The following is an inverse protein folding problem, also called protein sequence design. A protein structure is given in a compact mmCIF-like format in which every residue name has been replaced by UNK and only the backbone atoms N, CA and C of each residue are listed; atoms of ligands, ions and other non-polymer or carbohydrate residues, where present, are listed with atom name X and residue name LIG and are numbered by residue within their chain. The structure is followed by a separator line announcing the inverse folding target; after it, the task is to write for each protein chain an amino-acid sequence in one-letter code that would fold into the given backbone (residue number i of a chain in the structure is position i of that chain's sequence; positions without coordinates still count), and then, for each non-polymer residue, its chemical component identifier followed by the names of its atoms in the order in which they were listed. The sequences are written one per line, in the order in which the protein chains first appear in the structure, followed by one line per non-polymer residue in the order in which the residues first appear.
data_IF_687400103238
#
_entry.id   IF_687400103238
#
_cell.length_a   1.000
_cell.length_b   1.000
_cell.length_c   1.000
_cell.angle_alpha   90.00
_cell.angle_beta   90.00
_cell.angle_gamma   90.00
#
_symmetry.space_group_name_H-M   'P 1'
#
loop_
_entity.id
_entity.type
_entity.pdbx_description
1 polymer ?
#
# COMPACT_ATOMS: atom_id res chain seq x y z
N UNK A 1 19.87 -43.86 36.71
CA UNK A 1 21.48 -42.87 35.77
C UNK A 1 20.47 -41.78 34.76
N UNK A 2 20.94 -40.92 34.73
CA UNK A 2 20.38 -39.96 33.68
C UNK A 2 19.35 -39.78 32.66
N UNK A 3 18.92 -38.78 32.97
CA UNK A 3 17.88 -38.31 31.90
C UNK A 3 18.88 -37.86 30.66
N UNK A 4 17.70 -37.77 29.46
CA UNK A 4 18.05 -37.01 28.50
C UNK A 4 16.83 -37.19 27.75
N UNK A 5 16.24 -35.65 27.75
CA UNK A 5 15.16 -35.38 27.20
C UNK A 5 15.88 -34.49 26.08
N UNK A 6 15.23 -34.49 24.54
CA UNK A 6 16.16 -33.81 23.89
C UNK A 6 15.02 -32.42 23.67
N UNK A 7 15.49 -31.42 23.66
CA UNK A 7 14.98 -30.23 23.77
C UNK A 7 16.33 -29.75 22.32
N UNK A 8 15.02 -30.11 21.42
CA UNK A 8 14.95 -29.28 19.68
C UNK A 8 14.07 -27.83 19.60
N UNK A 9 15.11 -26.95 19.73
CA UNK A 9 14.37 -25.79 20.00
C UNK A 9 15.42 -24.68 19.67
N UNK A 10 16.84 -24.95 18.69
CA UNK A 10 17.62 -23.58 18.68
C UNK A 10 17.60 -23.24 17.27
N UNK A 11 18.22 -24.37 16.54
CA UNK A 11 18.93 -24.84 15.13
C UNK A 11 17.83 -24.60 14.01
N UNK A 12 16.21 -25.40 14.13
CA UNK A 12 15.28 -24.53 13.05
C UNK A 12 15.26 -23.22 12.57
N UNK A 13 15.66 -22.06 13.29
CA UNK A 13 15.25 -21.27 13.32
C UNK A 13 16.01 -20.02 12.15
N UNK A 14 17.38 -20.24 12.15
CA UNK A 14 17.69 -19.20 11.21
C UNK A 14 18.07 -19.97 10.16
N UNK A 15 18.45 -21.07 9.40
CA UNK A 15 18.92 -21.69 8.23
C UNK A 15 17.62 -21.89 7.62
N UNK A 16 16.42 -22.04 7.95
CA UNK A 16 14.79 -22.00 7.45
C UNK A 16 14.39 -20.55 7.51
N UNK A 17 14.59 -20.26 7.59
CA UNK A 17 14.05 -18.33 7.84
C UNK A 17 15.46 -17.45 6.72
N UNK A 18 16.36 -18.03 6.62
CA UNK A 18 17.20 -17.29 5.42
C UNK A 18 16.72 -18.20 3.97
N UNK A 19 16.77 -19.14 4.09
CA UNK A 19 15.88 -19.90 2.72
C UNK A 19 14.70 -19.16 2.48
N UNK A 20 13.85 -19.02 3.24
CA UNK A 20 12.51 -18.36 3.15
C UNK A 20 12.32 -17.23 2.55
N UNK A 21 13.32 -16.65 3.05
CA UNK A 21 14.02 -15.13 2.88
C UNK A 21 14.29 -14.70 0.95
N UNK A 22 15.21 -15.96 1.19
CA UNK A 22 15.86 -15.97 -0.08
C UNK A 22 14.96 -16.30 -1.32
N UNK A 23 14.02 -17.32 -1.50
CA UNK A 23 12.70 -17.96 -2.06
C UNK A 23 11.24 -16.81 -2.13
N UNK A 24 12.01 -15.92 -0.74
CA UNK A 24 10.60 -14.26 -1.02
C UNK A 24 11.25 -13.25 -1.75
N UNK A 25 12.16 -13.21 -1.88
CA UNK A 25 13.55 -12.17 -2.62
C UNK A 25 12.58 -11.83 -4.14
N UNK A 26 12.24 -10.97 -4.45
CA UNK A 26 12.23 -10.20 -5.80
C UNK A 26 12.63 -10.94 -7.25
N UNK A 27 11.81 -10.98 -8.29
CA UNK A 27 12.55 -11.99 -9.23
C UNK A 27 12.56 -13.70 -9.10
N UNK A 28 12.12 -14.59 -8.02
CA UNK A 28 12.02 -15.90 -8.01
C UNK A 28 10.97 -16.45 -8.24
N UNK A 29 9.86 -16.09 -8.15
CA UNK A 29 8.74 -16.74 -8.78
C UNK A 29 8.63 -16.80 -10.22
N UNK A 30 7.63 -17.29 -10.77
CA UNK A 30 7.60 -17.60 -12.35
C UNK A 30 5.95 -17.21 -12.11
N UNK A 31 5.65 -16.80 -11.54
CA UNK A 31 3.91 -16.36 -11.65
C UNK A 31 3.61 -15.17 -12.38
N UNK A 32 3.25 -14.97 -13.79
CA UNK A 32 2.36 -14.00 -14.55
C UNK A 32 1.31 -13.38 -14.04
N UNK A 33 1.79 -12.14 -13.24
CA UNK A 33 0.30 -11.47 -12.39
C UNK A 33 0.81 -9.88 -13.44
N UNK A 34 -0.40 -8.84 -13.52
CA UNK A 34 -1.19 -8.24 -14.00
C UNK A 34 -2.47 -7.35 -12.93
N UNK A 35 -1.93 -6.30 -12.74
CA UNK A 35 -3.32 -5.25 -12.58
C UNK A 35 -3.33 -4.01 -12.91
N UNK A 36 -4.41 -3.24 -12.54
CA UNK A 36 -4.48 -1.96 -12.27
C UNK A 36 -4.80 -1.11 -11.10
N UNK A 37 -3.53 0.00 -10.80
CA UNK A 37 -3.52 0.34 -9.04
C UNK A 37 -4.09 1.91 -9.20
N UNK A 38 -4.65 2.53 -8.36
CA UNK A 38 -4.85 3.63 -7.85
C UNK A 38 -4.30 3.95 -6.94
N UNK A 39 -4.61 5.39 -6.45
CA UNK A 39 -3.93 5.36 -5.35
C UNK A 39 -4.17 5.00 -4.10
N UNK A 40 -3.28 4.06 -2.95
CA UNK A 40 -2.94 3.73 -2.15
C UNK A 40 -1.82 3.05 -1.26
N UNK A 41 -1.79 2.24 -0.70
CA UNK A 41 -0.56 1.19 -0.19
C UNK A 41 -0.98 -0.03 -0.20
N UNK A 42 0.30 -0.53 -1.13
CA UNK A 42 0.35 -2.10 -1.46
C UNK A 42 1.23 -2.47 -1.04
N UNK A 43 1.06 -3.81 -0.27
CA UNK A 43 2.24 -4.46 0.46
C UNK A 43 2.54 -5.38 -0.45
N UNK A 44 3.40 -5.67 -0.84
CA UNK A 44 3.78 -7.09 -1.62
C UNK A 44 3.91 -8.44 -0.26
N UNK A 45 3.19 -9.92 -0.75
CA UNK A 45 2.27 -10.59 -0.38
C UNK A 45 1.32 -10.40 0.41
N UNK A 46 0.67 -9.45 0.26
CA UNK A 46 -1.23 -9.05 0.62
C UNK A 46 -1.67 -8.82 -0.54
N UNK A 47 -1.39 -7.55 -0.96
CA UNK A 47 -1.92 -6.66 -2.52
C UNK A 47 -1.59 -7.49 -3.42
N UNK A 48 -0.32 -7.66 -3.79
CA UNK A 48 0.33 -8.02 -4.73
C UNK A 48 1.33 -9.03 -4.78
N UNK A 49 1.71 -9.99 -5.22
CA UNK A 49 2.67 -11.09 -5.23
C UNK A 49 3.85 -10.11 -5.23
N UNK A 50 4.80 -10.57 -4.13
CA UNK A 50 5.97 -10.34 -4.14
C UNK A 50 6.93 -10.27 -5.69
N UNK A 51 7.67 -9.92 -6.09
CA UNK A 51 8.09 -9.92 -7.75
C UNK A 51 8.96 -8.82 -8.33
N UNK A 52 9.28 -8.98 -9.47
CA UNK A 52 9.88 -7.78 -9.92
C UNK A 52 9.17 -7.21 -11.20
N UNK A 53 8.55 -6.15 -11.17
CA UNK A 53 7.67 -5.43 -11.57
C UNK A 53 7.78 -4.19 -13.02
N UNK A 54 7.09 -4.49 -13.83
CA UNK A 54 7.36 -3.41 -14.64
C UNK A 54 5.79 -2.42 -14.59
N UNK A 55 6.08 -0.96 -14.45
CA UNK A 55 5.04 -0.04 -13.90
C UNK A 55 4.70 0.95 -14.99
N UNK A 56 3.47 1.07 -15.84
CA UNK A 56 3.41 2.08 -16.52
C UNK A 56 2.28 2.58 -16.14
N UNK A 57 2.24 4.33 -17.04
CA UNK A 57 0.90 5.20 -16.38
C UNK A 57 0.07 5.00 -17.26
N UNK A 58 -1.03 4.96 -16.73
CA UNK A 58 -2.40 4.75 -17.54
C UNK A 58 -3.16 6.24 -17.58
N UNK A 59 -3.82 6.75 -16.62
CA UNK A 59 -4.01 8.08 -16.09
C UNK A 59 -3.84 8.77 -14.79
N UNK A 60 -4.53 10.27 -15.19
CA UNK A 60 -4.31 10.58 -13.66
C UNK A 60 -2.85 11.28 -13.67
N UNK A 61 -2.85 12.27 -11.76
CA UNK A 61 -1.91 12.78 -12.15
C UNK A 61 -1.23 12.28 -10.67
N UNK A 62 -0.09 11.82 -10.35
CA UNK A 62 0.56 11.31 -8.80
C UNK A 62 1.97 10.92 -8.93
N UNK A 63 2.31 10.56 -7.66
CA UNK A 63 3.50 9.65 -7.64
C UNK A 63 3.68 7.96 -6.95
N UNK A 64 4.50 7.26 -7.47
CA UNK A 64 5.00 6.04 -6.96
C UNK A 64 6.14 6.20 -5.99
N UNK A 65 6.25 5.23 -4.89
CA UNK A 65 7.29 5.76 -4.23
C UNK A 65 6.84 4.43 -3.34
N UNK A 66 8.17 3.33 -2.92
CA UNK A 66 8.56 2.45 -2.25
C UNK A 66 9.04 2.43 -0.72
N UNK A 67 8.57 2.00 0.15
CA UNK A 67 9.64 1.61 1.70
C UNK A 67 10.89 0.92 1.61
N UNK A 68 11.03 0.37 0.60
CA UNK A 68 12.12 -0.32 0.68
C UNK A 68 12.97 0.11 -0.50
N UNK A 69 12.87 0.23 -1.42
CA UNK A 69 13.80 0.54 -2.38
C UNK A 69 13.42 0.91 -3.69
N UNK A 70 12.41 2.34 -3.72
CA UNK A 70 12.21 3.47 -5.26
C UNK A 70 12.00 4.28 -4.60
N UNK A 71 12.08 5.81 -5.36
CA UNK A 71 11.67 7.07 -5.15
C UNK A 71 11.59 7.86 -7.13
N UNK A 72 11.28 6.73 -7.77
CA UNK A 72 10.98 7.27 -9.33
C UNK A 72 9.45 7.68 -9.31
N UNK A 73 9.22 9.22 -9.36
CA UNK A 73 8.07 9.55 -9.58
C UNK A 73 7.39 9.41 -11.53
N UNK A 74 6.48 8.34 -11.52
CA UNK A 74 5.81 8.10 -12.59
C UNK A 74 4.68 9.44 -12.66
N UNK A 75 4.84 10.42 -13.58
CA UNK A 75 4.03 11.38 -13.88
C UNK A 75 3.41 11.36 -14.80
N UNK A 76 2.35 10.91 -15.44
CA UNK A 76 1.78 11.38 -16.93
C UNK A 76 0.68 12.18 -16.89
N UNK A 77 1.10 13.28 -18.08
CA UNK A 77 -0.08 14.56 -18.05
C UNK A 77 -0.27 13.78 -19.37
N UNK A 78 -1.39 13.49 -19.76
CA UNK A 78 -1.71 14.01 -21.31
C UNK A 78 -1.97 15.21 -21.84
N UNK A 79 -1.78 16.25 -21.26
CA UNK A 79 -1.46 17.50 -21.96
C UNK A 79 -0.79 18.78 -21.49
N UNK A 80 0.53 19.10 -20.75
CA UNK A 80 1.72 19.93 -20.98
C UNK A 80 2.53 18.91 -21.45
N UNK A 81 3.19 19.85 -22.41
CA UNK A 81 5.13 19.67 -23.08
C UNK A 81 5.76 18.31 -22.16
N UNK A 82 5.58 17.65 -22.96
CA UNK A 82 6.41 15.99 -22.89
C UNK A 82 7.64 16.03 -23.34
N UNK A 83 8.62 15.98 -22.01
CA UNK A 83 10.15 15.84 -22.29
C UNK A 83 10.77 15.51 -21.40
N UNK A 84 10.36 15.04 -20.08
CA UNK A 84 10.95 14.58 -18.83
C UNK A 84 10.11 13.87 -18.20
N UNK A 85 8.96 13.14 -18.65
CA UNK A 85 7.93 12.74 -17.89
C UNK A 85 8.00 10.99 -18.27
N UNK A 86 8.52 9.93 -17.58
CA UNK A 86 8.78 8.46 -17.44
C UNK A 86 7.46 7.79 -17.02
N UNK A 87 6.74 7.46 -18.05
CA UNK A 87 5.23 6.71 -18.46
C UNK A 87 5.43 5.87 -18.07
N UNK A 88 6.88 5.02 -18.25
CA UNK A 88 7.06 3.28 -17.28
C UNK A 88 8.56 3.75 -16.86
N UNK A 89 8.62 2.19 -16.08
CA UNK A 89 9.73 2.06 -14.82
C UNK A 89 9.88 0.57 -15.10
N UNK A 90 10.55 0.07 -15.65
CA UNK A 90 10.72 -1.32 -15.25
C UNK A 90 12.20 -1.78 -14.24
N UNK A 91 11.46 -2.99 -13.90
CA UNK A 91 12.76 -3.87 -13.21
C UNK A 91 12.41 -2.97 -11.66
N UNK A 92 11.41 -2.73 -10.85
CA UNK A 92 10.93 -2.66 -9.84
C UNK A 92 11.00 -4.09 -8.87
N UNK A 93 12.06 -3.26 -7.71
CA UNK A 93 11.99 -5.11 -7.17
C UNK A 93 10.82 -4.73 -5.95
N UNK A 94 9.71 -5.84 -5.78
CA UNK A 94 9.08 -5.11 -4.68
C UNK A 94 8.91 -7.12 -3.90
N UNK A 95 10.10 -7.16 -2.96
CA UNK A 95 9.82 -8.29 -2.12
C UNK A 95 9.06 -8.01 -1.12
N UNK A 96 8.56 -9.47 -0.80
CA UNK A 96 7.35 -9.25 0.57
C UNK A 96 8.06 -8.24 1.52
N UNK A 97 6.83 -7.50 2.14
CA UNK A 97 6.48 -6.67 3.14
C UNK A 97 7.01 -5.10 2.38
N UNK A 98 7.48 -5.20 0.97
CA UNK A 98 7.56 -4.40 0.53
C UNK A 98 6.05 -3.22 0.14
N UNK A 99 6.27 -2.13 0.74
CA UNK A 99 4.81 -1.06 0.03
C UNK A 99 5.45 -0.40 -0.73
N UNK A 100 3.99 -0.64 -2.03
CA UNK A 100 4.09 -0.01 -2.82
C UNK A 100 3.17 1.39 -2.77
N UNK A 101 3.65 2.78 -2.52
CA UNK A 101 2.55 3.83 -2.10
C UNK A 101 2.42 4.53 -3.99
N UNK A 102 1.34 5.24 -4.11
CA UNK A 102 0.60 5.55 -5.21
C UNK A 102 -0.14 7.00 -4.69
N UNK A 103 -0.03 7.96 -5.31
CA UNK A 103 -0.54 9.30 -4.57
C UNK A 103 -1.47 9.77 -5.41
N UNK A 104 -2.61 10.70 -5.23
CA UNK A 104 -3.28 11.74 -6.26
C UNK A 104 -4.67 11.06 -7.15
N UNK A 105 -4.51 11.46 -8.25
CA UNK A 105 -5.68 11.18 -9.60
C UNK A 105 -4.86 9.17 -10.03
N UNK A 106 -3.52 9.27 -9.65
CA UNK A 106 -2.53 8.17 -10.36
C UNK A 106 -3.25 7.12 -10.46
N UNK A 107 -3.21 6.83 -11.90
CA UNK A 107 -3.88 4.79 -12.21
C UNK A 107 -2.42 4.51 -13.16
N UNK A 108 -2.13 3.28 -12.33
CA UNK A 108 -1.17 2.63 -13.26
C UNK A 108 -1.36 1.44 -13.46
N UNK A 109 -0.65 0.54 -14.64
CA UNK A 109 -1.07 -0.65 -14.38
C UNK A 109 0.43 -1.15 -13.95
N UNK A 110 0.37 -2.47 -13.61
CA UNK A 110 1.49 -3.34 -13.09
C UNK A 110 1.56 -4.27 -13.92
N UNK A 111 2.75 -5.05 -14.16
CA UNK A 111 3.11 -6.45 -14.41
C UNK A 111 4.08 -7.39 -14.36
N UNK A 112 4.50 -8.54 -13.83
CA UNK A 112 5.69 -8.72 -13.35
C UNK A 112 5.43 -10.19 -14.32
N UNK A 113 5.98 -11.16 -14.70
CA UNK A 113 6.63 -12.55 -14.76
C UNK A 113 7.21 -13.11 -13.82
N UNK A 114 7.87 -12.88 -12.35
CA UNK A 114 8.28 -13.22 -11.52
C UNK A 114 7.74 -13.20 -10.43
N UNK A 115 6.54 -13.05 -10.18
CA UNK A 115 5.21 -12.82 -9.24
C UNK A 115 5.63 -13.88 -8.70
N UNK A 116 4.92 -14.11 -7.50
CA UNK A 116 5.10 -15.47 -6.22
C UNK A 116 4.00 -15.38 -5.63
N UNK A 117 2.78 -16.23 -6.49
CA UNK A 117 1.73 -16.53 -5.34
C UNK A 117 1.39 -16.73 -4.32
N UNK A 118 2.06 -18.07 -4.46
CA UNK A 118 2.59 -18.93 -3.17
C UNK A 118 2.54 -17.93 -2.22
N UNK A 119 3.14 -17.15 -2.12
CA UNK A 119 3.65 -16.71 -0.95
C UNK A 119 2.21 -15.08 -0.66
N UNK A 120 1.32 -14.54 -0.88
CA UNK A 120 0.03 -14.00 -0.84
C UNK A 120 -0.64 -14.81 0.50
N UNK A 121 -0.73 -13.38 1.56
CA UNK A 121 -0.95 -13.99 2.45
C UNK A 121 -2.77 -13.19 2.50
N UNK A 122 -3.79 -13.64 3.47
CA UNK A 122 -4.87 -13.02 3.56
C UNK A 122 -4.65 -11.07 4.57
N UNK A 123 -5.02 -10.36 4.25
CA UNK A 123 -4.97 -8.97 4.77
C UNK A 123 -5.51 -9.31 6.32
N UNK A 124 -5.19 -9.48 7.62
CA UNK A 124 -5.57 -9.47 8.62
C UNK A 124 -6.24 -7.82 8.77
N UNK A 125 -7.49 -7.94 9.36
CA UNK A 125 -7.84 -6.23 9.35
C UNK A 125 -8.89 -6.72 10.81
N UNK A 126 -8.78 -6.21 12.26
CA UNK A 126 -9.81 -6.22 12.98
C UNK A 126 -10.46 -5.17 13.05
N UNK A 127 -10.74 -4.00 11.52
CA UNK A 127 -11.86 -3.07 11.48
C UNK A 127 -12.88 -3.86 10.95
N UNK A 128 -14.42 -3.80 12.04
CA UNK A 128 -15.70 -4.43 11.90
C UNK A 128 -16.48 -3.91 10.49
N UNK A 129 -16.28 -2.66 10.48
CA UNK A 129 -17.15 -2.19 9.74
C UNK A 129 -16.81 -0.83 9.22
N UNK A 130 -17.91 -0.32 8.15
CA UNK A 130 -17.65 1.00 7.05
C UNK A 130 -17.97 2.28 8.82
N UNK A 131 -17.59 3.64 8.51
CA UNK A 131 -17.72 4.54 9.11
C UNK A 131 -17.84 5.71 8.12
N UNK A 132 -18.61 6.55 8.14
CA UNK A 132 -18.69 8.07 7.34
C UNK A 132 -18.05 9.37 8.78
N UNK A 133 -17.18 10.14 8.35
CA UNK A 133 -16.57 11.01 9.02
C UNK A 133 -16.51 12.23 8.54
N UNK A 134 -16.96 13.77 9.16
CA UNK A 134 -17.17 14.58 8.26
C UNK A 134 -15.89 15.44 9.21
N UNK A 135 -15.86 17.03 8.77
CA UNK A 135 -14.22 17.31 9.32
C UNK A 135 -13.94 17.58 10.64
N UNK A 136 -13.42 16.96 11.19
CA UNK A 136 -12.70 16.78 12.42
C UNK A 136 -11.33 15.94 12.42
N UNK A 137 -11.07 16.29 14.01
CA UNK A 137 -9.94 15.38 14.48
C UNK A 137 -10.60 13.88 15.30
N UNK A 138 -10.28 12.93 14.51
CA UNK A 138 -10.38 11.65 15.12
C UNK A 138 -9.12 10.68 15.87
N UNK A 139 -9.37 9.24 16.60
CA UNK A 139 -8.49 8.84 17.18
C UNK A 139 -8.81 7.69 17.59
N UNK A 140 -8.11 6.87 16.36
CA UNK A 140 -7.86 5.51 16.09
C UNK A 140 -7.69 4.40 17.32
N UNK A 141 -8.78 3.60 17.47
CA UNK A 141 -8.69 3.07 19.06
C UNK A 141 -10.05 3.96 19.79
N UNK A 142 -10.07 4.57 19.69
CA UNK A 142 -11.09 5.62 20.35
C UNK A 142 -12.50 5.76 19.76
N UNK A 143 -12.29 7.03 18.83
CA UNK A 143 -13.53 7.27 17.65
C UNK A 143 -14.01 6.24 16.85
N UNK A 144 -13.15 5.44 16.19
CA UNK A 144 -13.40 4.35 15.52
C UNK A 144 -12.21 3.23 15.67
N UNK A 145 -12.44 1.92 15.33
CA UNK A 145 -11.47 0.95 15.71
C UNK A 145 -10.41 1.32 15.22
N UNK A 146 -9.35 0.46 15.51
CA UNK A 146 -7.97 0.31 14.64
C UNK A 146 -8.57 -0.48 13.65
N UNK A 147 -7.72 -0.68 12.41
CA UNK A 147 -7.05 -1.30 11.21
C UNK A 147 -6.82 -0.34 10.01
N UNK A 148 -7.32 -1.35 8.94
CA UNK A 148 -6.48 -0.36 7.81
C UNK A 148 -7.93 -0.35 6.85
N UNK A 149 -8.00 0.50 6.64
CA UNK A 149 -9.35 1.96 5.57
C UNK A 149 -8.98 1.98 4.16
N UNK A 150 -9.79 1.54 2.97
CA UNK A 150 -9.61 2.41 2.16
C UNK A 150 -10.70 3.63 2.38
N UNK A 151 -10.08 5.11 2.61
CA UNK A 151 -10.55 6.08 2.25
C UNK A 151 -11.34 6.50 1.31
N UNK A 152 -12.86 6.99 1.28
CA UNK A 152 -13.39 7.03 -0.15
C UNK A 152 -13.90 8.36 0.48
N UNK A 153 -13.90 9.40 -0.45
CA UNK A 153 -14.46 10.79 -0.77
C UNK A 153 -16.05 10.85 -0.66
N UNK A 154 -17.06 11.64 -0.13
CA UNK A 154 -18.09 11.74 -0.19
C UNK A 154 -18.78 12.95 -0.59
N UNK A 155 -18.29 13.89 -0.05
CA UNK A 155 -18.70 15.23 -0.21
C UNK A 155 -17.70 16.35 0.32
N UNK A 156 -17.93 17.67 -0.13
CA UNK A 156 -16.47 18.53 0.07
C UNK A 156 -15.30 18.95 -0.37
N UNK A 157 -14.52 19.48 -0.72
CA UNK A 157 -13.16 19.18 -0.63
C UNK A 157 -11.90 19.56 -0.02
N UNK A 158 -11.25 18.68 0.89
CA UNK A 158 -10.40 19.79 1.60
C UNK A 158 -9.10 18.38 1.46
N UNK A 159 -8.02 18.15 2.48
CA UNK A 159 -6.90 17.45 2.89
C UNK A 159 -7.69 16.05 4.13
N UNK A 160 -7.45 15.46 3.37
CA UNK A 160 -7.10 13.99 4.66
C UNK A 160 -5.75 13.62 4.80
N UNK A 161 -5.19 13.77 6.58
CA UNK A 161 -4.43 13.17 7.08
C UNK A 161 -4.05 12.72 8.58
N UNK A 162 -2.92 11.90 8.75
CA UNK A 162 -2.81 11.09 9.76
C UNK A 162 -0.92 11.77 10.26
N UNK A 163 -1.45 10.96 11.88
CA UNK A 163 -0.24 11.53 12.55
C UNK A 163 0.78 10.48 12.00
N UNK A 164 0.87 9.25 11.29
CA UNK A 164 1.41 8.20 11.28
C UNK A 164 1.84 8.72 9.56
N UNK A 165 2.19 9.63 9.50
CA UNK A 165 2.22 10.11 7.94
C UNK A 165 3.65 9.27 7.25
N UNK A 166 4.99 9.33 7.97
CA UNK A 166 6.26 8.37 7.67
C UNK A 166 5.90 7.50 7.95
N UNK A 167 4.94 6.22 8.13
CA UNK A 167 4.84 4.79 8.35
C UNK A 167 3.13 4.68 8.00
N UNK A 168 3.45 4.64 6.75
CA UNK A 168 2.38 4.32 6.00
C UNK A 168 1.01 5.43 6.18
N UNK A 169 1.21 6.38 6.71
CA UNK A 169 -0.15 7.28 6.91
C UNK A 169 -0.78 8.24 5.81
N UNK A 170 -1.43 8.78 5.94
CA UNK A 170 -1.99 10.00 4.38
C UNK A 170 -1.30 11.10 4.99
N UNK A 171 -1.32 11.79 3.81
CA UNK A 171 -1.88 12.94 3.50
C UNK A 171 -2.14 13.79 1.86
N UNK A 172 -3.38 13.74 1.65
CA UNK A 172 -3.81 13.66 0.70
C UNK A 172 -5.13 14.56 0.43
N UNK A 173 -5.04 15.33 -0.80
CA UNK A 173 -6.05 16.16 -0.74
C UNK A 173 -7.55 15.19 -1.97
N UNK A 174 -8.53 15.23 -1.34
CA UNK A 174 -9.81 14.60 -2.06
C UNK A 174 -10.81 15.86 -2.33
N UNK A 175 -11.91 15.62 -3.27
CA UNK A 175 -12.71 16.53 -3.86
C UNK A 175 -12.13 17.72 -4.74
N UNK A 176 -10.91 17.34 -5.58
CA UNK A 176 -10.33 18.80 -6.35
C UNK A 176 -10.03 18.27 -6.95
N UNK A 177 -11.16 18.37 -8.13
CA UNK A 177 -11.05 18.10 -9.54
C UNK A 177 -10.75 17.05 -9.94
N UNK A 178 -10.39 16.90 -11.38
CA UNK A 178 -9.61 15.31 -12.10
C UNK A 178 -8.36 14.82 -11.53
N UNK A 179 -7.57 15.73 -10.74
CA UNK A 179 -6.25 15.41 -9.94
C UNK A 179 -6.34 15.13 -9.01
N UNK A 180 -7.47 14.99 -7.97
CA UNK A 180 -7.10 14.31 -6.17
C UNK A 180 -7.48 13.03 -6.63
N UNK A 181 -7.18 12.20 -5.66
CA UNK A 181 -7.73 10.95 -5.43
C UNK A 181 -8.82 10.95 -4.96
N UNK A 182 -9.95 10.15 -5.58
CA UNK A 182 -11.51 9.68 -5.10
C UNK A 182 -11.25 8.75 -3.94
N UNK A 183 -10.71 8.00 -3.95
CA UNK A 183 -10.14 6.97 -3.13
C UNK A 183 -9.20 6.61 -3.22
N UNK A 184 -8.15 6.76 -1.52
CA UNK A 184 -7.01 5.98 -1.37
C UNK A 184 -7.40 4.64 -0.64
N UNK A 185 -6.36 3.57 -1.35
CA UNK A 185 -7.01 1.89 -0.36
C UNK A 185 -5.84 2.01 0.54
N UNK A 186 -6.25 1.10 1.31
CA UNK A 186 -5.10 0.40 2.04
C UNK A 186 -4.75 1.46 3.01
N UNK A 187 -5.49 2.93 3.93
CA UNK A 187 -4.70 3.49 4.75
C UNK A 187 -4.39 2.66 6.04
N UNK A 188 -3.61 2.28 6.97
CA UNK A 188 -2.98 1.36 8.57
C UNK A 188 -3.21 2.74 9.11
N UNK A 189 -4.43 2.61 10.18
CA UNK A 189 -4.72 3.59 11.25
C UNK A 189 -4.46 2.52 12.51
N UNK A 190 -3.44 2.14 12.88
CA UNK A 190 -3.52 1.59 14.16
C UNK A 190 -3.82 2.77 15.88
N UNK A 191 -4.02 1.68 16.47
CA UNK A 191 -4.77 2.38 17.87
C UNK A 191 -3.65 3.84 18.14
N UNK A 192 -4.15 4.47 18.51
CA UNK A 192 -3.90 5.83 18.90
C UNK A 192 -3.25 7.12 18.04
N UNK A 193 -3.47 6.23 16.30
CA UNK A 193 -3.19 7.27 15.28
C UNK A 193 -4.33 8.73 15.22
N UNK A 194 -3.91 9.84 15.02
CA UNK A 194 -4.59 10.88 14.78
C UNK A 194 -5.14 10.94 13.01
N UNK A 195 -6.36 10.53 12.80
CA UNK A 195 -6.93 11.27 11.67
C UNK A 195 -7.60 12.56 11.87
N UNK A 196 -6.81 13.61 10.51
CA UNK A 196 -7.31 14.53 10.48
C UNK A 196 -8.20 14.92 8.78
N UNK A 197 -9.78 15.44 9.27
CA UNK A 197 -10.43 14.97 8.05
C UNK A 197 -10.85 16.76 7.94
N UNK A 198 -10.47 17.88 6.78
CA UNK A 198 -10.73 19.19 6.78
C UNK A 198 -11.21 19.27 5.82
N UNK A 199 -12.64 20.06 5.97
CA UNK A 199 -13.11 20.61 4.58
C UNK A 199 -14.17 19.31 3.97
N UNK A 200 -14.06 18.51 4.43
CA UNK A 200 -14.89 17.00 3.44
C UNK A 200 -15.32 16.18 4.62
N UNK A 201 -16.15 15.63 3.83
CA UNK A 201 -16.90 14.21 4.30
C UNK A 201 -16.00 12.78 3.65
N UNK A 202 -15.18 12.25 4.51
CA UNK A 202 -15.39 10.66 3.95
C UNK A 202 -15.66 9.45 4.53
N UNK A 203 -15.65 8.46 3.60
CA UNK A 203 -16.18 7.12 4.34
C UNK A 203 -15.08 6.16 4.41
N UNK A 204 -14.53 5.79 5.74
CA UNK A 204 -13.59 4.70 5.92
C UNK A 204 -14.60 3.47 5.71
N UNK A 205 -13.79 2.70 4.61
CA UNK A 205 -14.32 1.40 4.35
C UNK A 205 -13.20 0.41 4.75
N UNK A 206 -13.45 -0.72 5.95
CA UNK A 206 -12.13 -1.96 6.13
C UNK A 206 -11.87 -2.72 4.93
N UNK A 207 -10.45 -2.30 4.62
CA UNK A 207 -10.13 -3.44 3.27
C UNK A 207 -9.61 -4.84 3.91
N UNK A 208 -9.52 -5.49 2.51
CA UNK A 208 -10.10 -6.86 2.88
C UNK A 208 -8.36 -7.41 2.05
#
# INVERSE_FOLDING_TARGET
MLVFGLILTTAIDKNFLSITKYLNSPGKGTDVYETTLSAGHYTAGIDIPPGTYSISHLSGIGKTSSNKFFSGAINGRSDLSLDSLKTSIANVQLPEDTVLTITGSLVVKISTETGNLKYMHLRENPAPKTIILSSGLYKSGQDFAEGTYNVVWMDGFGIVSSSNLFNKGLAEQMGFDALSAQEFKNLELPAGTTLTVSDLTIKLVPSK
#
